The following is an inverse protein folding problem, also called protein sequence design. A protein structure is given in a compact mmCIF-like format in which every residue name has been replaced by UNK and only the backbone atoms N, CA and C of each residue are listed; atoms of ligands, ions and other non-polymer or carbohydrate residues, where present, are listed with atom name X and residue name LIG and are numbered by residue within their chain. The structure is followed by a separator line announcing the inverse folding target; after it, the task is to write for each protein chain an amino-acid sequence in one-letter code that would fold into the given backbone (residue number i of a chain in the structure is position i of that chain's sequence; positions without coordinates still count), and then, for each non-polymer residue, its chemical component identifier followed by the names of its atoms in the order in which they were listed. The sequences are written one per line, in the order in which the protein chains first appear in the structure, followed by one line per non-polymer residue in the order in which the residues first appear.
data_IF_702959831969
#
_entry.id   IF_702959831969
#
_cell.length_a   1.000
_cell.length_b   1.000
_cell.length_c   1.000
_cell.angle_alpha   90.00
_cell.angle_beta   90.00
_cell.angle_gamma   90.00
#
_symmetry.space_group_name_H-M   'P 1'
#
loop_
_entity.id
_entity.type
_entity.pdbx_description
1 polymer ?
#
# COMPACT_ATOMS: atom_id res chain seq x y z
N UNK A 1 -1.53 6.47 -25.06
CA UNK A 1 -0.51 5.76 -24.47
C UNK A 1 -0.32 4.60 -23.48
N UNK A 2 0.25 3.14 -23.87
CA UNK A 2 0.98 2.26 -23.23
C UNK A 2 1.49 2.83 -21.63
N UNK A 3 0.61 2.61 -20.85
CA UNK A 3 1.53 3.15 -19.35
C UNK A 3 2.12 2.00 -19.02
N UNK A 4 3.42 1.72 -18.53
CA UNK A 4 4.09 0.86 -18.34
C UNK A 4 3.83 0.25 -17.15
N UNK A 5 2.68 -0.43 -16.98
CA UNK A 5 2.32 -1.08 -15.77
C UNK A 5 3.58 -2.06 -15.30
N UNK A 6 3.88 -1.50 -13.90
CA UNK A 6 4.89 -2.58 -13.41
C UNK A 6 4.30 -3.57 -12.80
N UNK A 7 5.21 -4.84 -13.34
CA UNK A 7 4.75 -6.07 -13.53
C UNK A 7 5.48 -6.85 -11.83
N UNK A 8 4.95 -6.99 -11.16
CA UNK A 8 5.70 -8.01 -9.74
C UNK A 8 6.10 -8.92 -10.04
N UNK A 9 7.37 -9.68 -9.48
CA UNK A 9 8.15 -10.55 -9.64
C UNK A 9 7.44 -11.83 -8.93
N UNK A 10 7.80 -13.35 -8.82
CA UNK A 10 7.50 -13.71 -7.98
C UNK A 10 7.66 -13.95 -6.22
N UNK A 11 9.22 -13.47 -6.44
CA UNK A 11 9.34 -13.28 -4.59
C UNK A 11 8.50 -12.00 -3.96
N UNK A 12 8.60 -10.55 -5.19
CA UNK A 12 7.20 -9.71 -4.22
C UNK A 12 6.18 -10.35 -4.14
N UNK A 13 5.69 -11.26 -4.66
CA UNK A 13 4.14 -11.72 -4.50
C UNK A 13 4.01 -12.44 -3.22
N UNK A 14 5.23 -13.06 -3.06
CA UNK A 14 5.54 -14.29 -1.80
C UNK A 14 5.37 -13.33 -1.05
N UNK A 15 6.69 -12.43 -0.60
CA UNK A 15 6.83 -11.26 0.28
C UNK A 15 5.52 -10.56 0.76
N UNK A 16 4.84 -10.23 -0.26
CA UNK A 16 3.57 -9.45 -0.07
C UNK A 16 2.82 -10.19 0.67
N UNK A 17 2.02 -11.48 0.15
CA UNK A 17 1.24 -12.58 0.93
C UNK A 17 1.53 -12.92 2.62
N UNK A 18 3.33 -12.54 2.69
CA UNK A 18 3.31 -13.12 4.12
C UNK A 18 3.11 -11.35 4.70
N UNK A 19 2.99 -10.66 4.00
CA UNK A 19 2.71 -9.41 4.75
C UNK A 19 1.49 -9.11 5.50
N UNK A 20 0.49 -9.97 4.67
CA UNK A 20 -0.83 -10.01 5.03
C UNK A 20 -0.83 -11.07 6.54
N UNK A 21 0.16 -11.71 6.96
CA UNK A 21 0.24 -11.71 8.44
C UNK A 21 1.31 -11.07 9.15
N UNK A 22 1.15 -11.04 10.35
CA UNK A 22 1.14 -10.01 11.50
C UNK A 22 2.87 -10.00 11.50
N UNK A 23 3.55 -11.12 11.40
CA UNK A 23 4.72 -11.10 11.12
C UNK A 23 5.91 -10.54 9.86
N UNK A 24 4.82 -10.75 8.64
CA UNK A 24 5.08 -10.11 7.60
C UNK A 24 4.80 -8.46 7.70
N UNK A 25 3.81 -7.88 8.39
CA UNK A 25 3.65 -6.33 8.32
C UNK A 25 5.19 -5.73 9.33
N UNK A 26 5.20 -6.38 10.29
CA UNK A 26 6.39 -6.19 10.86
C UNK A 26 7.50 -5.77 10.39
N UNK A 27 7.87 -7.26 9.71
CA UNK A 27 9.07 -7.08 8.55
C UNK A 27 8.86 -6.17 7.66
N UNK A 28 7.76 -5.43 6.83
CA UNK A 28 7.46 -4.50 6.07
C UNK A 28 7.92 -2.76 6.75
N UNK A 29 7.67 -2.91 7.91
CA UNK A 29 7.57 -2.26 8.70
C UNK A 29 9.36 -1.44 8.96
N UNK A 30 10.39 -2.25 9.26
CA UNK A 30 11.21 -2.29 9.63
C UNK A 30 12.04 -2.30 7.88
N UNK A 31 11.69 -2.49 6.64
CA UNK A 31 12.26 -2.40 5.63
C UNK A 31 11.98 -0.28 4.71
N UNK A 32 13.25 0.09 4.54
CA UNK A 32 12.53 1.23 4.18
C UNK A 32 12.47 1.39 2.72
N UNK A 33 12.75 0.51 1.70
CA UNK A 33 13.22 0.50 0.73
C UNK A 33 11.77 -0.34 -0.21
N UNK A 34 10.68 -0.12 -0.21
CA UNK A 34 9.54 -0.98 -0.63
C UNK A 34 9.21 -0.21 -2.79
N UNK A 35 8.21 -1.61 -3.13
CA UNK A 35 8.48 -2.23 -4.03
C UNK A 35 6.68 -0.72 -4.69
N UNK A 36 6.27 -0.35 -5.46
CA UNK A 36 4.95 0.26 -5.72
C UNK A 36 4.05 -0.78 -5.38
N UNK A 37 3.92 -2.25 -5.73
CA UNK A 37 3.24 -2.83 -5.39
C UNK A 37 3.58 -3.76 -3.61
N UNK A 38 4.92 -3.75 -3.59
CA UNK A 38 4.99 -3.56 -2.01
C UNK A 38 4.39 -3.07 -1.32
N UNK A 39 4.25 -1.30 -1.40
CA UNK A 39 3.85 -0.31 -0.86
C UNK A 39 2.75 0.05 -0.38
N UNK A 40 1.78 -0.30 -2.00
CA UNK A 40 0.34 -0.59 -1.97
C UNK A 40 -0.42 -1.59 -0.73
N UNK A 41 -0.16 -2.84 -1.15
CA UNK A 41 0.09 -3.75 0.27
C UNK A 41 0.02 -3.57 1.16
N UNK A 42 1.32 -3.40 1.56
CA UNK A 42 1.58 -2.70 3.06
C UNK A 42 0.55 -1.68 3.60
N UNK A 43 0.33 -0.29 2.74
CA UNK A 43 -0.73 0.11 3.23
C UNK A 43 -2.08 -0.46 3.62
N UNK A 44 -2.73 -1.06 2.30
CA UNK A 44 -3.78 -1.54 2.65
C UNK A 44 -4.07 -2.89 4.16
N UNK A 45 -2.82 -3.38 4.39
CA UNK A 45 -2.77 -4.18 5.65
C UNK A 45 -2.72 -3.10 6.64
N UNK A 46 -1.45 -2.61 6.93
CA UNK A 46 -1.81 -1.40 8.04
C UNK A 46 -3.28 -0.84 8.06
N UNK A 47 -4.12 -0.43 7.06
CA UNK A 47 -5.59 -0.18 7.26
C UNK A 47 -6.40 -1.05 7.77
N UNK A 48 -5.78 -2.38 7.45
CA UNK A 48 -7.02 -3.03 7.63
C UNK A 48 -7.04 -3.77 9.32
N UNK A 49 -5.52 -3.63 9.94
CA UNK A 49 -5.25 -4.20 10.83
C UNK A 49 -5.81 -2.92 11.84
N UNK A 50 -5.49 -1.60 12.01
CA UNK A 50 -5.70 -0.18 11.93
C UNK A 50 -7.73 -0.33 12.57
N UNK A 51 -8.24 -0.46 11.50
CA UNK A 51 -9.51 -0.31 11.20
C UNK A 51 -10.21 -1.65 12.06
N UNK A 52 -9.60 -2.61 11.99
CA UNK A 52 -9.97 -3.87 12.92
C UNK A 52 -9.92 -3.76 14.38
N UNK A 53 -8.47 -2.56 14.78
CA UNK A 53 -8.27 -1.94 16.71
C UNK A 53 -9.27 -1.74 16.48
N UNK A 54 -9.60 -0.34 15.86
CA UNK A 54 -10.74 0.56 16.15
C UNK A 54 -12.07 -0.23 16.20
N UNK A 55 -12.41 -0.63 15.32
CA UNK A 55 -13.58 -1.63 15.69
C UNK A 55 -13.62 -2.54 17.17
N UNK A 56 -12.72 -3.48 17.07
CA UNK A 56 -12.53 -4.26 18.69
C UNK A 56 -12.61 -3.19 19.67
N UNK A 57 -12.19 -1.90 19.66
CA UNK A 57 -12.36 -1.16 20.71
C UNK A 57 -13.73 -0.59 20.79
N UNK A 58 -14.43 -0.30 19.65
CA UNK A 58 -16.03 -0.18 20.00
C UNK A 58 -16.80 -1.14 20.17
N UNK A 59 -16.24 -2.47 19.61
CA UNK A 59 -17.52 -3.72 20.62
C UNK A 59 -16.62 -3.76 21.87
N UNK A 60 -15.51 -3.76 22.45
CA UNK A 60 -16.14 -3.63 23.68
C UNK A 60 -16.15 -2.22 24.77
N UNK A 61 -16.45 -1.56 23.95
CA UNK A 61 -17.77 -0.51 24.42
C UNK A 61 -19.14 -0.81 24.48
N UNK A 62 -19.46 -1.75 24.01
CA UNK A 62 -20.67 -1.99 23.75
C UNK A 62 -20.86 -3.31 24.27
N UNK A 63 -19.80 -4.08 24.54
CA UNK A 63 -20.32 -5.89 25.28
C UNK A 63 -21.13 -5.63 26.21
N UNK A 64 -21.09 -4.97 26.99
CA UNK A 64 -21.75 -4.67 28.20
C UNK A 64 -23.77 -4.94 27.35
N UNK A 65 -23.74 -4.97 26.20
CA UNK A 65 -25.08 -5.35 25.86
C UNK A 65 -25.48 -6.53 25.64
N UNK A 66 -26.31 -7.54 26.03
CA UNK A 66 -26.77 -8.93 26.59
C UNK A 66 -27.24 -9.50 25.34
N UNK A 67 -27.59 -8.62 24.04
CA UNK A 67 -27.76 -8.95 22.87
C UNK A 67 -27.02 -9.42 21.82
N UNK A 68 -25.75 -8.93 21.81
CA UNK A 68 -24.46 -8.90 20.83
C UNK A 68 -23.65 -9.81 20.75
N UNK A 69 -23.96 -11.06 21.81
CA UNK A 69 -23.22 -12.44 21.46
C UNK A 69 -22.45 -13.34 20.56
N UNK A 70 -23.44 -13.15 19.21
CA UNK A 70 -22.80 -13.40 18.40
C UNK A 70 -22.15 -12.83 16.93
N UNK A 71 -22.26 -11.61 17.07
CA UNK A 71 -21.76 -10.09 16.48
C UNK A 71 -20.29 -10.51 16.55
N UNK A 72 -19.13 -11.26 17.52
CA UNK A 72 -17.99 -11.13 17.01
C UNK A 72 -17.73 -12.26 16.34
N UNK A 73 -18.20 -13.56 15.90
CA UNK A 73 -18.25 -14.41 15.53
C UNK A 73 -18.56 -14.09 14.07
N UNK A 74 -19.10 -13.70 13.96
CA UNK A 74 -19.68 -13.03 12.37
C UNK A 74 -18.64 -12.20 11.56
N UNK A 75 -18.25 -11.33 12.94
CA UNK A 75 -17.00 -10.06 12.76
C UNK A 75 -15.70 -11.05 12.23
N UNK A 76 -15.45 -11.59 12.84
CA UNK A 76 -14.18 -13.03 12.76
C UNK A 76 -14.03 -13.60 11.40
N UNK A 77 -15.41 -14.01 11.04
CA UNK A 77 -15.78 -15.02 9.98
C UNK A 77 -15.46 -13.78 9.00
N UNK A 78 -16.12 -12.77 8.54
CA UNK A 78 -15.71 -11.45 7.66
C UNK A 78 -14.28 -11.62 7.52
N UNK A 79 -14.02 -10.91 8.15
CA UNK A 79 -12.53 -10.45 8.37
C UNK A 79 -11.55 -11.79 7.64
N UNK A 80 -11.95 -13.01 8.13
CA UNK A 80 -10.99 -14.20 7.36
C UNK A 80 -11.41 -14.43 5.63
N UNK A 81 -13.11 -13.91 5.37
CA UNK A 81 -12.93 -13.86 3.85
C UNK A 81 -12.44 -12.48 3.60
N UNK A 82 -12.17 -11.29 3.89
CA UNK A 82 -11.22 -10.30 3.73
C UNK A 82 -9.86 -10.42 3.55
N UNK A 83 -9.39 -10.95 4.00
CA UNK A 83 -8.30 -12.08 4.29
C UNK A 83 -8.12 -12.71 2.87
N UNK A 84 -8.74 -13.93 2.82
CA UNK A 84 -8.66 -14.90 1.61
C UNK A 84 -8.34 -13.29 0.53
N UNK A 85 -9.77 -12.67 0.56
CA UNK A 85 -9.89 -11.85 -0.91
C UNK A 85 -8.67 -11.31 -0.98
N UNK A 86 -7.84 -10.63 -0.29
CA UNK A 86 -6.14 -9.72 -0.27
C UNK A 86 -4.89 -10.67 -0.90
N UNK A 87 -5.58 -11.97 -0.03
CA UNK A 87 -4.37 -12.61 -0.22
C UNK A 87 -4.15 -13.06 -1.76
N UNK A 88 -5.53 -13.51 -1.90
CA UNK A 88 -5.90 -13.32 -3.93
C UNK A 88 -5.55 -13.16 -4.80
N UNK A 89 -5.96 -11.59 -4.14
CA UNK A 89 -5.57 -9.67 -5.27
C UNK A 89 -4.03 -9.99 -4.95
N UNK A 90 -3.25 -10.05 -4.31
CA UNK A 90 -1.53 -9.86 -3.85
C UNK A 90 -0.79 -11.33 -4.69
N UNK A 91 -1.77 -12.61 -4.61
CA UNK A 91 -1.34 -13.61 -5.60
C UNK A 91 -1.53 -12.60 -7.05
N UNK A 92 -2.43 -12.64 -7.26
CA UNK A 92 -2.39 -12.33 -8.89
C UNK A 92 -2.12 -11.05 -9.50
N UNK A 93 -1.05 -10.36 -8.52
CA UNK A 93 -0.17 -9.52 -8.71
C UNK A 93 -1.04 -8.02 -8.53
N UNK A 94 -2.45 -8.14 -8.15
CA UNK A 94 -3.38 -6.79 -8.27
C UNK A 94 -3.39 -5.44 -7.29
N UNK A 95 -2.51 -4.40 -7.54
CA UNK A 95 -2.40 -3.32 -6.98
C UNK A 95 -2.90 -1.89 -7.87
N UNK A 96 -2.65 -0.94 -7.48
CA UNK A 96 -3.61 0.87 -8.14
C UNK A 96 -3.48 0.71 -9.44
N UNK A 97 -2.78 0.49 -9.89
CA UNK A 97 -2.80 0.74 -11.67
C UNK A 97 -4.06 -0.51 -12.17
N UNK A 98 -4.30 -1.24 -11.75
CA UNK A 98 -5.32 -2.30 -12.17
C UNK A 98 -6.70 -1.90 -11.43
N UNK A 99 -6.53 -1.61 -10.15
CA UNK A 99 -7.82 -1.38 -9.58
C UNK A 99 -8.70 0.32 -9.29
N UNK A 100 -8.07 1.28 -9.88
CA UNK A 100 -8.50 2.50 -10.04
C UNK A 100 -9.84 2.37 -10.55
N UNK A 101 -9.73 1.51 -11.94
CA UNK A 101 -10.62 1.58 -12.63
C UNK A 101 -12.23 0.62 -12.22
N UNK A 102 -11.51 -0.24 -11.68
CA UNK A 102 -12.66 -1.43 -11.37
C UNK A 102 -13.69 -1.25 -10.19
N UNK A 103 -13.03 -0.65 -8.98
CA UNK A 103 -13.27 -0.51 -7.74
C UNK A 103 -13.25 -0.13 -6.48
N UNK A 104 -13.90 1.14 -6.04
CA UNK A 104 -13.18 1.98 -5.18
C UNK A 104 -13.02 1.53 -3.79
N UNK A 105 -13.83 0.11 -3.12
CA UNK A 105 -14.40 0.12 -2.18
C UNK A 105 -13.06 -1.56 -1.53
N UNK A 106 -12.12 -1.57 -2.84
CA UNK A 106 -10.93 -2.02 -2.50
C UNK A 106 -9.47 -1.43 -2.55
N UNK A 107 -9.59 -0.06 -2.62
CA UNK A 107 -8.67 0.68 -2.64
C UNK A 107 -8.84 1.29 -0.93
N UNK A 108 -10.04 1.72 -0.09
CA UNK A 108 -10.35 1.84 1.07
C UNK A 108 -9.74 1.55 2.25
N UNK A 109 -8.66 0.18 2.48
CA UNK A 109 -7.60 -0.07 3.59
C UNK A 109 -6.87 0.40 2.90
N UNK A 110 -6.09 1.03 1.65
CA UNK A 110 -5.05 1.22 1.45
C UNK A 110 -4.92 2.67 1.70
N UNK A 111 -6.17 3.57 1.67
CA UNK A 111 -6.11 4.23 1.64
C UNK A 111 -6.47 4.98 3.36
N UNK A 112 -7.22 4.72 3.87
CA UNK A 112 -6.84 4.19 5.67
C UNK A 112 -5.35 4.01 6.26
N UNK A 113 -4.46 3.11 5.95
CA UNK A 113 -3.22 2.87 5.72
C UNK A 113 -2.12 3.99 5.32
N UNK A 114 -2.77 4.77 4.35
CA UNK A 114 -1.67 6.03 4.11
C UNK A 114 -2.35 7.08 4.30
N UNK A 115 -3.25 7.52 5.31
CA UNK A 115 -3.78 8.12 6.14
C UNK A 115 -2.82 7.67 7.68
N UNK A 116 -3.36 6.84 7.86
CA UNK A 116 -2.07 6.51 8.87
C UNK A 116 -0.40 6.83 8.85
N UNK A 117 0.11 6.51 8.06
CA UNK A 117 1.56 5.94 7.73
C UNK A 117 1.76 7.84 7.86
N UNK A 118 0.71 8.69 6.88
CA UNK A 118 0.42 10.33 6.93
C UNK A 118 0.54 10.98 8.50
N UNK A 119 0.14 10.20 9.47
CA UNK A 119 -0.14 10.92 10.81
C UNK A 119 1.38 10.28 11.92
N UNK A 120 1.60 9.51 11.37
CA UNK A 120 3.05 9.06 12.15
C UNK A 120 4.48 10.20 11.29
N UNK A 121 4.03 10.36 10.39
CA UNK A 121 5.26 11.19 9.24
C UNK A 121 6.37 9.89 8.95
N UNK A 122 5.43 8.91 8.71
CA UNK A 122 6.52 7.60 7.99
C UNK A 122 6.84 7.62 6.68
N UNK A 123 7.99 8.29 6.36
CA UNK A 123 8.18 8.22 5.28
C UNK A 123 9.14 6.99 4.81
N UNK A 124 8.65 5.70 3.31
CA UNK A 124 9.20 5.05 2.86
C UNK A 124 9.57 4.87 1.60
N UNK A 125 10.62 5.11 1.18
CA UNK A 125 11.28 4.82 -0.24
C UNK A 125 10.83 4.02 -0.95
N UNK A 126 9.14 4.65 -2.10
CA UNK A 126 9.26 3.89 -2.97
C UNK A 126 9.76 3.49 -4.23
N UNK A 127 10.02 1.99 -4.87
CA UNK A 127 10.73 2.30 -6.38
C UNK A 127 9.78 1.75 -7.12
N UNK A 128 10.26 1.66 -8.44
CA UNK A 128 9.06 1.69 -9.81
C UNK A 128 8.01 2.61 -9.76
N UNK A 129 8.29 2.80 -11.50
CA UNK A 129 7.47 3.47 -11.70
C UNK A 129 6.11 3.58 -11.58
N UNK A 130 5.05 4.70 -11.63
CA UNK A 130 3.78 5.34 -11.66
C UNK A 130 4.43 6.65 -12.25
N UNK A 131 4.49 7.10 -13.73
CA UNK A 131 4.88 8.11 -13.41
C UNK A 131 3.90 9.31 -12.90
N UNK A 132 4.29 9.46 -11.92
CA UNK A 132 4.26 11.36 -11.78
C UNK A 132 5.18 11.83 -12.14
N UNK A 133 4.92 12.87 -13.10
CA UNK A 133 5.79 14.09 -13.70
C UNK A 133 6.46 14.73 -13.03
N UNK A 134 7.44 14.43 -12.29
CA UNK A 134 8.88 14.81 -11.69
C UNK A 134 9.70 15.65 -13.01
N UNK A 135 9.24 17.22 -13.26
CA UNK A 135 10.23 17.18 -14.25
C UNK A 135 11.66 16.94 -14.47
N UNK A 136 12.22 16.17 -14.80
CA UNK A 136 13.49 16.15 -14.49
C UNK A 136 14.38 17.32 -14.77
N UNK A 137 14.69 18.23 -14.19
CA UNK A 137 16.00 19.57 -14.54
C UNK A 137 16.63 18.58 -14.67
N UNK A 138 16.96 18.12 -16.26
CA UNK A 138 18.19 17.60 -16.61
C UNK A 138 19.48 18.87 -16.56
N UNK A 139 20.39 19.10 -15.76
CA UNK A 139 21.29 20.16 -15.75
C UNK A 139 21.47 20.31 -17.33
N UNK A 140 21.13 21.90 -17.66
CA UNK A 140 21.89 22.36 -18.85
C UNK A 140 23.32 22.36 -19.01
N UNK A 141 23.26 21.76 -19.94
CA UNK A 141 25.13 21.80 -21.05
C UNK A 141 25.19 23.48 -20.22
N UNK A 142 25.77 23.49 -20.25
CA UNK A 142 27.13 24.40 -20.25
C UNK A 142 27.92 24.88 -21.65
N UNK A 143 27.20 25.71 -22.31
CA UNK A 143 28.36 25.82 -23.73
C UNK A 143 28.89 26.61 -23.33
N UNK A 144 29.99 25.96 -24.10
CA UNK A 144 31.84 26.50 -23.59
C UNK A 144 31.40 28.08 -24.38
N UNK A 145 31.73 29.17 -23.81
CA UNK A 145 31.97 30.40 -24.44
C UNK A 145 33.24 30.53 -25.38
N UNK A 146 32.87 30.52 -26.67
CA UNK A 146 33.54 30.96 -28.03
C UNK A 146 33.77 32.16 -28.26
N UNK A 147 34.20 32.85 -27.48
CA UNK A 147 34.51 33.96 -27.60
C UNK A 147 36.03 34.93 -27.56
N UNK A 148 37.16 33.72 -27.82
CA UNK A 148 38.39 34.51 -28.25
C UNK A 148 38.82 34.36 -29.95
N UNK A 149 39.16 35.54 -29.95
CA UNK A 149 39.52 36.17 -31.24
C UNK A 149 39.39 35.51 -32.48
N UNK A 150 38.99 37.08 -33.02
CA UNK A 150 40.16 36.60 -34.39
C UNK A 150 39.83 38.50 -34.42
N UNK A 151 41.60 38.45 -35.02
CA UNK A 151 41.74 39.88 -35.17
C UNK A 151 41.61 40.55 -36.30
#
# INVERSE_FOLDING_TARGET
MQENMYLPSSSERKRVITAYLLVGVLFFSAKEDLTVYEYFHFRQVLGRYSLNMLLLLVWLMIFWIPILGWLPFFFVLGNLVLYVVFVMQARRGQYLANLSQENKWKTLYADIGGWILSLFDIKKRVYGDISLDTPVQMPQPQVPDQSQGNQ
#
